data_IF_606670987993
#
_entry.id   IF_606670987993
#
_cell.length_a   1.000
_cell.length_b   1.000
_cell.length_c   1.000
_cell.angle_alpha   90.00
_cell.angle_beta   90.00
_cell.angle_gamma   90.00
#
_symmetry.space_group_name_H-M   'P 1'
#
loop_
_entity.id
_entity.type
_entity.pdbx_description
1 polymer ?
#
# COMPACT_ATOMS: atom_id res chain seq x y z
N UNK A 1 13.33 5.51 4.77
CA UNK A 1 13.00 3.75 4.86
C UNK A 1 13.15 3.64 6.16
N UNK A 2 14.28 3.91 7.08
CA UNK A 2 14.49 3.64 8.00
C UNK A 2 13.53 3.13 8.98
N UNK A 3 12.36 4.00 8.94
CA UNK A 3 11.31 4.19 9.87
C UNK A 3 10.12 2.69 9.49
N UNK A 4 10.31 2.50 7.93
CA UNK A 4 9.61 1.31 7.76
C UNK A 4 9.68 -0.06 8.01
N UNK A 5 11.48 -0.32 8.18
CA UNK A 5 12.15 -0.87 8.34
C UNK A 5 12.08 -1.41 10.13
N UNK A 6 12.03 -0.36 10.90
CA UNK A 6 12.37 -0.13 12.07
C UNK A 6 10.73 -0.79 12.58
N UNK A 7 9.53 -0.02 12.28
CA UNK A 7 8.11 -0.86 12.26
C UNK A 7 7.40 -2.00 11.47
N UNK A 8 7.93 -2.31 10.50
CA UNK A 8 7.46 -3.74 9.93
C UNK A 8 7.35 -4.94 10.96
N UNK A 9 8.89 -5.46 11.74
CA UNK A 9 8.69 -6.51 12.54
C UNK A 9 7.28 -6.84 13.40
N UNK A 10 6.53 -5.45 14.23
CA UNK A 10 5.53 -5.22 15.06
C UNK A 10 4.38 -5.70 14.15
N UNK A 11 3.64 -5.39 13.27
CA UNK A 11 2.42 -5.74 12.44
C UNK A 11 2.96 -7.29 12.09
N UNK A 12 3.60 -7.45 11.34
CA UNK A 12 3.90 -8.78 10.89
C UNK A 12 4.05 -9.59 11.72
N UNK A 13 4.43 -10.01 13.17
CA UNK A 13 4.51 -10.30 14.48
C UNK A 13 2.92 -10.69 14.77
N UNK A 14 2.46 -9.77 14.65
CA UNK A 14 1.00 -9.57 14.86
C UNK A 14 0.31 -9.87 14.08
N UNK A 15 0.54 -10.33 12.73
CA UNK A 15 -0.35 -10.82 11.73
C UNK A 15 -0.17 -12.32 11.74
N UNK A 16 0.85 -12.31 11.91
CA UNK A 16 1.41 -14.40 11.70
C UNK A 16 0.72 -14.79 13.14
N UNK A 17 0.92 -14.26 14.46
CA UNK A 17 0.53 -15.27 15.56
C UNK A 17 -1.07 -15.09 15.53
N UNK A 18 -1.53 -13.87 15.36
CA UNK A 18 -2.95 -13.91 15.66
C UNK A 18 -3.87 -13.74 14.38
N UNK A 19 -3.68 -13.74 13.46
CA UNK A 19 -4.32 -14.41 11.62
C UNK A 19 -3.58 -15.95 12.03
N UNK A 20 -2.52 -16.39 11.79
CA UNK A 20 -1.81 -17.18 10.92
C UNK A 20 -1.39 -17.17 10.02
N UNK A 21 -1.29 -15.75 9.11
CA UNK A 21 -1.41 -15.62 8.25
C UNK A 21 0.14 -16.24 7.17
N UNK A 22 -0.35 -16.86 5.98
CA UNK A 22 1.06 -17.63 5.34
C UNK A 22 0.99 -16.75 4.22
N UNK A 23 2.23 -16.83 3.73
CA UNK A 23 2.16 -16.14 2.39
C UNK A 23 2.83 -17.22 1.49
N UNK A 24 2.22 -16.83 -0.13
CA UNK A 24 2.46 -18.19 -1.14
C UNK A 24 3.60 -17.17 -2.27
N UNK A 25 4.33 -17.85 -3.00
CA UNK A 25 4.49 -17.09 -4.62
C UNK A 25 5.55 -15.96 -4.06
N UNK A 26 6.05 -15.54 -3.32
CA UNK A 26 7.36 -14.52 -3.02
C UNK A 26 8.10 -14.14 -3.97
N UNK A 27 8.38 -15.37 -4.17
CA UNK A 27 9.47 -15.44 -5.21
C UNK A 27 8.99 -14.91 -7.36
N UNK A 28 7.54 -14.53 -7.11
CA UNK A 28 7.50 -14.35 -8.41
C UNK A 28 7.73 -12.37 -8.15
N UNK A 29 7.72 -11.91 -7.10
CA UNK A 29 7.93 -10.77 -7.02
C UNK A 29 9.31 -10.37 -7.51
N UNK A 30 9.19 -9.20 -8.44
CA UNK A 30 10.13 -8.41 -9.03
C UNK A 30 11.35 -7.79 -7.80
N UNK A 31 12.37 -8.18 -7.94
CA UNK A 31 14.01 -8.33 -7.22
C UNK A 31 14.04 -6.66 -7.26
N UNK A 32 14.26 -6.41 -8.36
CA UNK A 32 15.23 -5.13 -8.65
C UNK A 32 14.40 -4.03 -9.54
N UNK A 33 13.11 -4.78 -10.28
CA UNK A 33 12.38 -3.56 -11.02
C UNK A 33 11.22 -2.77 -10.20
N UNK A 34 10.57 -1.67 -10.71
CA UNK A 34 9.46 -1.29 -9.92
C UNK A 34 8.28 -1.87 -9.90
N UNK A 35 7.35 -2.28 -9.33
CA UNK A 35 5.89 -2.91 -9.68
C UNK A 35 5.15 -2.25 -9.32
N UNK A 36 3.73 -2.40 -9.90
CA UNK A 36 2.55 -2.19 -9.31
C UNK A 36 2.07 -3.05 -8.44
N UNK A 37 1.31 -3.14 -7.17
CA UNK A 37 0.64 -4.32 -6.29
C UNK A 37 -0.40 -3.77 -6.90
N UNK A 38 -1.55 -4.72 -6.96
CA UNK A 38 -2.93 -4.22 -7.42
C UNK A 38 -3.91 -5.34 -6.44
N UNK A 39 -3.63 -5.15 -5.01
CA UNK A 39 -4.38 -5.87 -4.03
C UNK A 39 -6.00 -5.67 -4.15
N UNK A 40 -7.56 -6.89 -4.12
CA UNK A 40 -8.35 -6.37 -3.83
C UNK A 40 -8.22 -5.42 -2.27
N UNK A 41 -9.27 -4.86 -1.94
CA UNK A 41 -9.56 -3.89 -1.11
C UNK A 41 -11.17 -4.62 -0.38
N UNK A 42 -10.58 -4.99 0.66
CA UNK A 42 -12.13 -5.44 1.74
C UNK A 42 -12.01 -4.61 3.05
N UNK A 43 -10.61 -4.43 3.67
CA UNK A 43 -10.18 -4.09 4.52
C UNK A 43 -9.29 -3.10 4.92
N UNK A 44 -9.06 -1.92 5.99
CA UNK A 44 -7.92 -1.18 6.40
C UNK A 44 -6.91 -2.32 6.80
N UNK A 45 -6.43 -3.52 7.22
CA UNK A 45 -5.66 -4.65 7.69
C UNK A 45 -5.21 -5.07 5.75
N UNK A 46 -5.66 -4.76 4.79
CA UNK A 46 -5.12 -4.84 3.36
C UNK A 46 -3.53 -3.95 3.18
N UNK A 47 -3.73 -3.20 3.16
CA UNK A 47 -2.36 -2.33 3.04
C UNK A 47 -1.22 -2.42 3.96
N UNK A 48 -1.72 -2.58 5.43
CA UNK A 48 -0.49 -3.21 6.24
C UNK A 48 -0.29 -4.61 5.93
N UNK A 49 -0.86 -5.60 5.69
CA UNK A 49 -0.96 -7.53 4.99
C UNK A 49 0.50 -7.13 4.18
N UNK A 50 -0.17 -6.57 3.39
CA UNK A 50 0.49 -6.26 1.85
C UNK A 50 2.31 -5.30 2.18
N UNK A 51 2.16 -4.68 3.08
CA UNK A 51 3.31 -4.06 3.40
C UNK A 51 3.98 -5.01 4.07
N UNK A 52 3.76 -5.96 5.44
CA UNK A 52 4.58 -6.53 5.77
C UNK A 52 5.02 -7.63 5.44
N UNK A 53 3.96 -8.31 4.12
CA UNK A 53 4.62 -9.49 3.35
C UNK A 53 5.14 -9.41 2.48
N UNK A 54 5.15 -7.93 1.78
CA UNK A 54 5.90 -7.83 0.84
C UNK A 54 7.23 -7.40 1.03
N UNK A 55 8.35 -8.37 0.25
CA UNK A 55 9.94 -7.99 0.42
C UNK A 55 10.51 -7.08 0.04
N UNK A 56 9.74 -6.36 -0.39
CA UNK A 56 10.29 -4.59 -0.62
C UNK A 56 8.88 -4.04 -0.25
N UNK A 57 9.86 -2.73 0.05
CA UNK A 57 8.75 -1.77 0.82
C UNK A 57 7.70 -0.98 -0.16
N UNK A 58 6.36 -1.24 0.19
CA UNK A 58 5.09 -0.76 -0.97
C UNK A 58 4.70 0.90 -0.72
N UNK A 59 4.74 1.83 -1.13
CA UNK A 59 4.24 2.95 -1.50
C UNK A 59 2.66 3.11 -1.91
N UNK A 60 2.10 3.24 -0.88
CA UNK A 60 0.40 3.72 -1.45
C UNK A 60 -0.17 5.04 -0.99
N UNK A 61 -0.94 5.21 -2.35
CA UNK A 61 -2.28 6.68 -2.88
C UNK A 61 -2.65 6.39 -1.50
N UNK A 62 -2.69 7.30 -0.96
CA UNK A 62 -3.93 7.53 0.63
C UNK A 62 -4.81 8.68 0.03
N UNK A 63 -5.71 8.61 0.31
CA UNK A 63 -7.08 9.99 0.38
C UNK A 63 -6.50 11.38 1.40
N UNK A 64 -6.29 12.20 0.62
CA UNK A 64 -5.47 13.27 0.82
C UNK A 64 -6.27 14.18 1.77
N UNK A 65 -7.64 13.92 2.43
CA UNK A 65 -8.26 14.30 3.56
C UNK A 65 -7.54 13.41 4.87
N UNK A 66 -7.01 12.11 4.56
CA UNK A 66 -6.24 11.56 6.01
C UNK A 66 -4.89 12.42 6.37
N UNK A 67 -4.26 13.50 5.35
CA UNK A 67 -3.60 14.17 5.27
C UNK A 67 -3.48 14.93 6.48
N UNK A 68 -4.38 15.61 6.59
CA UNK A 68 -4.95 17.01 7.29
C UNK A 68 -4.90 16.55 8.59
N UNK A 69 -5.26 15.12 9.10
CA UNK A 69 -4.89 14.61 10.16
C UNK A 69 -2.93 15.06 10.41
N UNK A 70 -2.61 15.87 11.64
CA UNK A 70 -0.94 15.60 11.72
C UNK A 70 -0.26 14.42 12.31
N UNK A 71 -0.85 13.68 12.85
CA UNK A 71 -0.66 12.42 13.29
C UNK A 71 -0.71 10.87 12.33
N UNK A 72 -1.80 11.32 11.44
CA UNK A 72 -2.12 10.40 10.67
C UNK A 72 -1.32 10.92 9.61
N UNK A 73 -0.83 11.86 8.94
CA UNK A 73 0.27 12.31 8.52
C UNK A 73 1.30 11.89 8.09
N UNK A 74 1.86 12.33 9.68
CA UNK A 74 3.03 11.52 10.26
C UNK A 74 3.48 10.01 9.93
N UNK A 75 2.71 9.23 10.43
CA UNK A 75 2.28 8.12 9.64
C UNK A 75 2.79 7.58 8.93
N UNK A 76 1.84 7.89 7.67
CA UNK A 76 1.69 7.77 6.17
C UNK A 76 2.40 8.00 5.75
N UNK A 77 3.11 9.65 5.62
CA UNK A 77 4.38 9.84 5.59
C UNK A 77 5.34 8.62 5.30
N UNK A 78 5.85 8.50 6.63
CA UNK A 78 6.98 7.28 7.38
C UNK A 78 6.80 5.94 7.06
N UNK A 79 5.94 5.80 6.48
CA UNK A 79 5.51 4.41 5.90
C UNK A 79 5.30 4.75 4.54
N UNK A 80 5.63 6.16 3.77
CA UNK A 80 5.91 6.49 2.61
C UNK A 80 4.87 6.14 1.11
N UNK A 81 3.43 6.61 2.28
CA UNK A 81 2.52 6.94 1.25
C UNK A 81 2.17 8.72 0.86
N UNK A 82 1.62 8.31 -0.05
CA UNK A 82 1.49 9.92 -1.00
C UNK A 82 -0.08 10.56 -1.14
N UNK A 83 -0.43 11.75 -0.56
CA UNK A 83 -2.15 11.99 -1.64
C UNK A 83 -2.53 11.77 -2.69
N UNK A 84 -3.46 11.21 -3.05
CA UNK A 84 -4.65 11.08 -4.06
C UNK A 84 -5.67 11.69 -3.81
N UNK A 85 -6.14 12.99 -4.95
CA UNK A 85 -7.57 13.19 -4.60
C UNK A 85 -8.33 12.28 -5.73
N UNK A 86 -9.63 11.84 -4.55
CA UNK A 86 -10.66 10.87 -5.54
C UNK A 86 -11.68 11.33 -6.15
N UNK A 87 -12.27 11.01 -7.51
CA UNK A 87 -13.27 11.48 -7.73
C UNK A 87 -12.99 12.41 -9.11
N UNK A 88 -11.64 12.94 -9.60
CA UNK A 88 -11.13 13.29 -10.23
C UNK A 88 -9.65 12.80 -10.60
N UNK A 89 -9.34 13.12 -11.88
CA UNK A 89 -8.13 12.76 -12.48
C UNK A 89 -6.73 13.42 -11.67
N UNK A 90 -5.97 13.07 -10.91
CA UNK A 90 -4.94 13.94 -9.66
C UNK A 90 -3.45 13.02 -10.59
N UNK A 91 -3.46 14.30 -11.51
CA UNK A 91 -1.77 14.11 -12.60
C UNK A 91 -0.65 14.38 -11.65
N UNK A 92 -0.46 15.05 -10.33
CA UNK A 92 0.14 15.24 -9.49
C UNK A 92 0.27 13.91 -8.71
N UNK A 93 -0.76 12.78 -8.54
CA UNK A 93 -0.51 11.60 -7.85
C UNK A 93 -0.06 10.51 -9.19
N UNK A 94 -0.25 10.82 -10.24
CA UNK A 94 0.01 9.84 -11.99
C UNK A 94 1.52 10.25 -12.01
N UNK A 95 1.82 11.62 -11.54
CA UNK A 95 3.22 11.78 -11.74
C UNK A 95 4.13 11.25 -11.05
N UNK A 96 4.00 11.05 -9.33
CA UNK A 96 4.43 10.49 -8.72
C UNK A 96 4.22 9.07 -8.62
N UNK A 97 3.63 8.49 -8.85
CA UNK A 97 3.71 6.93 -9.10
C UNK A 97 4.49 6.47 -9.94
N UNK A 98 4.30 7.13 -11.68
CA UNK A 98 5.89 7.30 -12.62
C UNK A 98 6.87 7.03 -11.82
N UNK A 99 7.22 8.53 -11.47
CA UNK A 99 8.53 8.57 -10.64
C UNK A 99 9.08 7.15 -9.88
N UNK A 100 7.51 6.87 -9.16
CA UNK A 100 8.17 5.55 -7.74
C UNK A 100 8.78 4.80 -9.08
N UNK A 101 7.60 4.41 -10.33
CA UNK A 101 8.05 3.02 -10.95
C UNK A 101 9.77 3.09 -11.47
N UNK A 102 10.07 4.55 -11.72
CA UNK A 102 11.41 4.62 -12.23
C UNK A 102 12.30 4.48 -11.68
N UNK A 103 11.97 5.18 -10.47
CA UNK A 103 12.99 4.73 -9.26
C UNK A 103 12.94 3.14 -8.41
N UNK A 104 12.21 2.46 -9.64
CA UNK A 104 12.53 1.23 -9.31
C UNK A 104 11.64 0.76 -7.54
N UNK A 105 10.61 1.42 -7.32
CA UNK A 105 9.79 1.29 -5.93
C UNK A 105 8.83 0.51 -6.51
N UNK A 106 8.37 0.08 -5.40
CA UNK A 106 6.30 -0.73 -5.66
C UNK A 106 5.87 0.27 -5.12
N UNK A 107 4.56 0.35 -6.23
CA UNK A 107 3.50 1.30 -5.93
C UNK A 107 2.09 0.25 -5.47
N UNK A 108 1.17 0.57 -4.14
CA UNK A 108 0.54 -0.37 -4.16
C UNK A 108 -0.84 0.69 -4.37
N UNK A 109 -1.83 -0.07 -4.97
CA UNK A 109 -3.19 0.37 -5.85
C UNK A 109 -3.85 0.07 -5.52
N UNK A 110 -5.03 0.30 -5.09
CA UNK A 110 -6.33 -0.94 -4.60
C UNK A 110 -7.49 -0.16 -5.79
N UNK A 111 -7.78 -0.68 -6.91
CA UNK A 111 -8.02 -0.31 -8.34
C UNK A 111 -9.93 0.02 -8.00
N UNK A 112 -10.49 -0.93 -6.91
CA UNK A 112 -12.12 -0.62 -6.36
C UNK A 112 -11.72 0.62 -6.02
N UNK A 113 -10.47 1.83 -5.34
CA UNK A 113 -10.93 3.01 -5.00
C UNK A 113 -11.40 3.26 -3.66
N UNK A 114 -12.08 1.84 -3.22
CA UNK A 114 -12.97 1.84 -1.80
C UNK A 114 -13.35 0.43 -1.61
N UNK A 115 -13.44 0.28 -0.12
CA UNK A 115 -13.80 -1.07 0.43
C UNK A 115 -14.82 -1.92 0.05
N UNK A 116 -14.89 -2.77 -0.35
CA UNK A 116 -15.99 -3.80 -1.00
C UNK A 116 -16.45 -4.40 0.34
N UNK A 117 -17.84 -4.32 0.62
CA UNK A 117 -18.59 -5.13 1.13
C UNK A 117 -19.17 -6.35 0.53
N UNK A 118 -18.91 -7.41 0.52
CA UNK A 118 -19.43 -8.64 0.28
C UNK A 118 -18.17 -9.65 -0.82
N UNK A 119 -18.89 -10.69 -1.33
CA UNK A 119 -17.86 -11.84 -1.97
C UNK A 119 -17.75 -11.16 -3.10
N UNK A 120 -16.41 -11.29 -3.77
CA UNK A 120 -16.08 -10.94 -5.08
C UNK A 120 -15.55 -9.80 -5.37
N UNK A 121 -14.41 -9.75 -6.47
CA UNK A 121 -14.20 -8.18 -6.95
C UNK A 121 -15.03 -7.01 -7.22
N UNK A 122 -14.38 -5.61 -6.54
CA UNK A 122 -15.53 -4.60 -7.27
C UNK A 122 -14.80 -3.77 -8.62
N UNK A 123 -15.80 -2.98 -8.70
CA UNK A 123 -15.57 -2.39 -10.01
C UNK A 123 -14.47 -1.55 -9.55
N UNK A 124 -13.68 -1.66 -10.73
CA UNK A 124 -12.19 -1.12 -11.21
C UNK A 124 -12.27 0.58 -11.50
N UNK A 125 -11.61 1.30 -11.15
CA UNK A 125 -12.18 2.87 -11.66
C UNK A 125 -10.84 3.61 -12.04
#
# INVERSE_FOLDING_TARGET
MLFYKICKPVPWLFYHIFYRLKVYGKQNIPKEDGAIICPNHRSNHDSVIVAVTCPRPVRYMAKIELFKNKIAAFFLKAYGAYPVKRGETDFPAVRKTFKLLKDKQFVGIFPEGTRIKGEGFGKAH
#
